data_IF_362045859717
#
_entry.id   IF_362045859717
#
_cell.length_a   1.000
_cell.length_b   1.000
_cell.length_c   1.000
_cell.angle_alpha   90.00
_cell.angle_beta   90.00
_cell.angle_gamma   90.00
#
_symmetry.space_group_name_H-M   'P 1'
#
loop_
_entity.id
_entity.type
_entity.pdbx_description
1 polymer ?
#
# COMPACT_ATOMS: atom_id res chain seq x y z
N UNK A 1 4.55 -9.24 32.20
CA UNK A 1 3.33 -9.41 31.12
C UNK A 1 2.62 -11.14 31.38
N UNK A 2 1.34 -11.25 31.69
CA UNK A 2 0.32 -12.12 32.38
C UNK A 2 0.59 -13.47 30.99
N UNK A 3 0.90 -14.29 31.82
CA UNK A 3 1.16 -15.28 30.87
C UNK A 3 -0.47 -16.04 30.48
N UNK A 4 -1.58 -15.87 30.77
CA UNK A 4 -3.16 -15.42 30.24
C UNK A 4 -3.14 -14.75 28.95
N UNK A 5 -2.41 -13.50 28.90
CA UNK A 5 -2.83 -13.16 27.68
C UNK A 5 -1.52 -13.67 26.67
N UNK A 6 -0.60 -14.07 26.95
CA UNK A 6 0.48 -14.33 26.06
C UNK A 6 -0.49 -16.02 25.60
N UNK A 7 -1.32 -16.45 25.90
CA UNK A 7 -1.28 -17.63 25.90
C UNK A 7 -3.18 -17.29 24.47
N UNK A 8 -3.84 -15.94 24.97
CA UNK A 8 -4.61 -15.57 24.39
C UNK A 8 -4.35 -15.54 22.64
N UNK A 9 -2.70 -14.43 22.70
CA UNK A 9 -2.45 -14.34 21.40
C UNK A 9 -1.80 -16.00 20.82
N UNK A 10 -1.60 -16.54 21.15
CA UNK A 10 -1.08 -17.78 20.79
C UNK A 10 -2.24 -18.56 20.05
N UNK A 11 -3.17 -18.80 20.99
CA UNK A 11 -4.62 -19.34 20.51
C UNK A 11 -5.54 -18.37 19.44
N UNK A 12 -5.10 -17.22 19.08
CA UNK A 12 -5.77 -16.30 18.25
C UNK A 12 -4.99 -16.36 17.18
N UNK A 13 -3.41 -16.63 16.90
CA UNK A 13 -2.82 -16.94 15.87
C UNK A 13 -2.77 -18.23 15.17
N UNK A 14 -2.98 -18.90 15.82
CA UNK A 14 -4.08 -20.96 15.43
C UNK A 14 -4.79 -20.92 14.95
N UNK A 15 -5.71 -19.87 15.60
CA UNK A 15 -7.48 -19.89 14.83
C UNK A 15 -7.42 -18.96 13.33
N UNK A 16 -6.29 -18.11 13.55
CA UNK A 16 -6.33 -17.27 11.60
C UNK A 16 -6.08 -18.11 10.87
N UNK A 17 -7.15 -17.92 9.72
CA UNK A 17 -7.27 -18.50 8.41
C UNK A 17 -6.47 -18.09 7.60
N UNK A 18 -5.61 -19.53 6.33
CA UNK A 18 -5.25 -19.32 5.43
C UNK A 18 -5.41 -17.85 4.84
N UNK A 19 -6.74 -17.35 4.72
CA UNK A 19 -6.70 -16.12 4.14
C UNK A 19 -6.41 -14.69 4.76
N UNK A 20 -6.53 -14.87 6.12
CA UNK A 20 -5.93 -13.71 6.77
C UNK A 20 -4.74 -13.94 6.94
N UNK A 21 -3.69 -15.06 6.52
CA UNK A 21 -2.86 -14.52 6.86
C UNK A 21 -1.94 -14.07 5.48
N UNK A 22 -2.49 -14.59 4.20
CA UNK A 22 -2.75 -13.84 2.53
C UNK A 22 -2.57 -12.18 2.92
N UNK A 23 -3.86 -11.97 3.67
CA UNK A 23 -4.32 -10.22 3.64
C UNK A 23 -2.75 -9.84 4.60
N UNK A 24 -2.48 -10.42 6.02
CA UNK A 24 -1.60 -9.88 6.38
C UNK A 24 -0.60 -9.75 5.75
N UNK A 25 0.16 -10.55 4.79
CA UNK A 25 1.12 -10.87 4.27
C UNK A 25 1.36 -9.51 3.59
N UNK A 26 0.37 -9.65 2.67
CA UNK A 26 0.12 -8.33 1.48
C UNK A 26 0.19 -6.50 2.17
N UNK A 27 -0.24 -6.23 3.31
CA UNK A 27 -0.44 -5.63 4.08
C UNK A 27 1.27 -5.14 4.46
N UNK A 28 1.52 -5.99 4.74
CA UNK A 28 3.60 -5.85 5.04
C UNK A 28 3.98 -5.79 3.66
N UNK A 29 3.53 -6.72 2.56
CA UNK A 29 4.67 -6.17 1.62
C UNK A 29 4.43 -5.12 0.56
N UNK A 30 2.81 -4.96 0.33
CA UNK A 30 2.54 -3.38 0.11
C UNK A 30 2.91 -2.07 -0.15
N UNK A 31 3.54 -1.81 1.42
CA UNK A 31 3.68 -0.34 1.60
C UNK A 31 5.88 -0.70 1.59
N UNK A 32 6.31 -1.96 1.43
CA UNK A 32 7.37 -2.19 1.25
C UNK A 32 8.26 -2.31 -0.14
N UNK A 33 7.28 -2.71 -1.07
CA UNK A 33 6.82 -2.21 -2.69
C UNK A 33 6.77 -0.87 -2.70
N UNK A 34 5.97 -0.43 -2.23
CA UNK A 34 6.02 1.66 -2.61
C UNK A 34 7.61 2.35 -2.55
N UNK A 35 7.98 1.93 -1.28
CA UNK A 35 9.46 2.32 -0.60
C UNK A 35 10.53 1.96 -2.01
N UNK A 36 9.94 0.44 -2.38
CA UNK A 36 10.69 0.14 -3.49
C UNK A 36 10.96 0.98 -4.52
N UNK A 37 9.71 1.37 -5.29
CA UNK A 37 9.37 1.93 -6.18
C UNK A 37 10.27 3.21 -6.20
N UNK A 38 10.23 3.66 -4.82
CA UNK A 38 11.19 5.24 -4.27
C UNK A 38 12.67 4.70 -5.27
N UNK A 39 13.06 3.90 -3.81
CA UNK A 39 14.22 3.17 -4.24
C UNK A 39 14.82 3.23 -5.74
N UNK A 40 13.72 2.52 -6.49
CA UNK A 40 14.32 2.29 -8.17
C UNK A 40 14.34 3.64 -8.63
N UNK A 41 13.73 4.32 -8.74
CA UNK A 41 13.63 5.65 -9.38
C UNK A 41 14.96 6.34 -8.69
N UNK A 42 15.43 6.57 -7.57
CA UNK A 42 16.39 7.44 -7.35
C UNK A 42 17.70 6.53 -6.90
N UNK A 43 17.64 5.62 -6.95
CA UNK A 43 18.97 4.86 -7.05
C UNK A 43 19.64 4.93 -5.36
N UNK A 44 18.85 5.34 -4.21
CA UNK A 44 19.31 5.12 -2.86
C UNK A 44 18.33 4.81 -1.77
N UNK A 45 18.82 4.07 -0.84
CA UNK A 45 18.06 3.75 -0.11
C UNK A 45 17.51 4.40 0.71
N UNK A 46 16.71 3.82 1.76
CA UNK A 46 16.23 5.08 3.24
C UNK A 46 15.96 4.30 3.81
N UNK A 47 17.22 3.39 4.78
CA UNK A 47 16.90 2.52 5.61
C UNK A 47 16.34 2.74 7.01
N UNK A 48 16.34 4.39 7.60
CA UNK A 48 15.47 4.40 8.56
C UNK A 48 13.64 4.66 8.43
N UNK A 49 13.39 5.09 6.97
CA UNK A 49 12.35 4.97 6.24
C UNK A 49 11.77 3.34 6.13
N UNK A 50 12.72 2.30 5.91
CA UNK A 50 12.44 0.64 5.92
C UNK A 50 11.73 0.53 7.23
N UNK A 51 12.60 0.46 7.89
CA UNK A 51 12.22 0.45 9.58
C UNK A 51 10.99 0.61 10.08
N UNK A 52 10.84 2.37 10.02
CA UNK A 52 9.39 2.54 10.39
C UNK A 52 8.25 2.32 9.60
N UNK A 53 8.26 2.47 8.20
CA UNK A 53 7.10 1.62 7.28
C UNK A 53 6.71 0.05 7.67
N UNK A 54 8.00 -0.63 7.99
CA UNK A 54 7.91 -2.35 8.86
C UNK A 54 7.28 -2.54 9.51
N UNK A 55 7.46 -1.47 10.61
CA UNK A 55 6.85 -1.14 12.23
C UNK A 55 5.75 -1.04 11.65
N UNK A 56 5.13 0.03 11.16
CA UNK A 56 4.00 0.17 10.91
C UNK A 56 3.34 -0.28 10.17
N UNK A 57 3.69 -0.94 9.21
CA UNK A 57 2.78 -2.11 8.51
C UNK A 57 2.76 -3.37 8.88
N UNK A 58 3.37 -3.62 10.17
CA UNK A 58 3.50 -4.99 10.74
C UNK A 58 2.46 -4.22 11.98
N UNK A 59 2.48 -3.57 12.79
CA UNK A 59 1.33 -3.11 13.42
C UNK A 59 -0.19 -3.29 13.08
N UNK A 60 -0.15 -2.47 11.63
CA UNK A 60 -1.23 -2.43 10.71
C UNK A 60 -1.82 -3.74 10.67
N UNK A 61 -1.28 -4.83 10.21
CA UNK A 61 -1.47 -6.35 10.58
C UNK A 61 -1.68 -7.02 11.50
N UNK A 62 -1.90 -6.46 12.65
CA UNK A 62 -2.04 -6.87 13.99
C UNK A 62 -3.33 -5.85 14.52
N UNK A 63 -3.14 -4.60 14.02
CA UNK A 63 -4.50 -3.83 14.41
C UNK A 63 -4.83 -2.89 13.15
N UNK A 64 -5.46 -3.85 11.97
CA UNK A 64 -6.25 -3.46 11.32
C UNK A 64 -7.39 -2.18 11.00
N UNK A 65 -7.92 -1.92 12.36
CA UNK A 65 -8.19 -1.11 12.36
C UNK A 65 -8.14 0.15 13.10
N UNK A 66 -6.67 0.30 13.34
CA UNK A 66 -5.88 1.36 13.45
C UNK A 66 -5.62 2.55 12.47
N UNK A 67 -5.29 3.93 13.04
CA UNK A 67 -4.51 5.23 12.28
C UNK A 67 -3.19 4.59 11.55
N UNK A 68 -3.11 3.27 11.98
CA UNK A 68 -1.34 3.37 11.41
C UNK A 68 -1.12 2.80 10.39
N UNK A 69 -2.13 2.29 9.47
CA UNK A 69 -1.91 2.08 8.21
C UNK A 69 -2.14 3.69 7.36
N UNK A 70 -2.86 4.56 7.39
CA UNK A 70 -3.11 5.86 7.47
C UNK A 70 -1.61 6.70 7.07
N UNK A 71 -0.65 6.18 8.64
CA UNK A 71 0.06 6.74 8.71
C UNK A 71 1.43 6.45 7.80
N UNK A 72 1.46 4.93 7.82
CA UNK A 72 2.27 4.61 6.69
C UNK A 72 2.17 5.08 5.20
N UNK A 73 1.00 5.21 4.76
CA UNK A 73 0.94 5.41 3.86
C UNK A 73 1.42 7.41 3.84
N UNK A 74 1.27 7.84 4.23
CA UNK A 74 1.92 9.23 4.98
C UNK A 74 2.94 9.39 4.94
N UNK A 75 3.68 8.46 5.56
CA UNK A 75 4.99 8.83 4.82
C UNK A 75 5.71 7.77 4.01
N UNK A 76 4.98 7.04 3.18
CA UNK A 76 5.04 6.65 2.18
C UNK A 76 5.22 7.68 1.12
N UNK A 77 4.07 8.46 0.94
CA UNK A 77 3.65 9.48 0.32
C UNK A 77 4.77 10.86 0.02
N UNK A 78 4.73 11.19 1.52
CA UNK A 78 5.79 12.49 1.92
C UNK A 78 7.16 12.07 1.39
N UNK A 79 7.47 10.83 1.51
CA UNK A 79 8.79 10.44 1.23
C UNK A 79 8.94 10.32 -0.22
N UNK A 80 7.91 10.37 -1.13
CA UNK A 80 8.25 10.27 -2.39
C UNK A 80 8.20 11.95 -2.96
N UNK A 81 7.47 12.62 -2.54
CA UNK A 81 6.94 14.05 -2.70
C UNK A 81 8.55 14.90 -2.23
N UNK A 82 9.09 14.26 -0.92
CA UNK A 82 10.46 15.08 -1.23
C UNK A 82 11.57 14.31 -1.68
N UNK A 83 11.76 13.19 -2.48
CA UNK A 83 12.46 12.54 -3.05
C UNK A 83 12.65 12.40 -4.06
N UNK A 84 11.28 12.25 -5.11
CA UNK A 84 10.90 12.15 -6.70
C UNK A 84 10.71 13.58 -7.16
N UNK A 85 11.63 14.46 -7.83
CA UNK A 85 11.05 15.73 -8.69
C UNK A 85 9.89 14.94 -9.91
N UNK A 86 10.09 14.11 -10.63
CA UNK A 86 9.81 13.47 -11.91
C UNK A 86 8.33 13.06 -11.52
N UNK A 87 7.24 13.24 -12.31
CA UNK A 87 6.46 12.30 -12.41
C UNK A 87 6.10 11.51 -13.32
N UNK A 88 7.07 11.62 -14.48
CA UNK A 88 6.78 11.22 -16.22
C UNK A 88 7.09 9.37 -15.56
N UNK A 89 7.82 9.17 -14.36
CA UNK A 89 8.65 8.29 -13.87
C UNK A 89 7.46 6.61 -13.74
N UNK A 90 7.54 6.08 -14.64
CA UNK A 90 6.93 4.40 -14.45
C UNK A 90 6.84 4.13 -13.13
N UNK A 91 7.64 4.39 -11.74
CA UNK A 91 7.35 3.99 -10.74
C UNK A 91 6.56 4.60 -9.72
N UNK A 92 6.13 5.81 -10.57
CA UNK A 92 4.85 6.55 -9.91
C UNK A 92 3.61 6.05 -9.76
N UNK A 93 3.10 5.63 -10.85
CA UNK A 93 1.94 4.59 -10.97
C UNK A 93 1.67 2.98 -9.85
N UNK A 94 3.09 2.65 -10.34
CA UNK A 94 3.74 1.61 -9.29
C UNK A 94 3.81 1.63 -7.58
N UNK A 95 4.08 2.79 -7.23
CA UNK A 95 3.94 2.90 -5.91
C UNK A 95 2.61 3.18 -5.26
N UNK A 96 1.62 4.14 -6.21
CA UNK A 96 0.55 4.37 -5.85
C UNK A 96 -0.23 3.01 -6.10
N UNK A 97 -0.44 2.13 -7.00
CA UNK A 97 -1.08 1.00 -7.17
C UNK A 97 -0.72 -0.19 -5.71
N UNK A 98 0.68 0.15 -5.00
CA UNK A 98 1.11 -1.01 -4.00
C UNK A 98 0.51 -0.02 -2.96
N UNK A 99 -0.07 1.60 -2.30
CA UNK A 99 -0.56 2.10 -1.44
C UNK A 99 -1.87 2.15 -2.17
N UNK A 100 -2.82 1.76 -2.53
CA UNK A 100 -3.94 1.19 -2.85
C UNK A 100 -3.86 0.28 -2.53
N UNK A 101 -3.41 -1.03 -2.73
CA UNK A 101 -3.33 -2.46 -2.65
C UNK A 101 -3.23 -2.47 -1.04
N UNK A 102 -2.69 -1.52 0.04
CA UNK A 102 -2.28 -1.70 0.89
C UNK A 102 -3.68 -1.21 1.95
N UNK A 103 -3.98 0.31 1.49
CA UNK A 103 -5.23 0.98 2.02
C UNK A 103 -6.29 -0.28 1.73
N UNK A 104 -6.51 -1.24 0.79
CA UNK A 104 -7.54 -1.67 0.09
C UNK A 104 -7.42 -2.92 0.96
N UNK A 105 -6.22 -3.71 1.61
CA UNK A 105 -6.14 -4.75 2.12
C UNK A 105 -6.71 -4.65 3.62
N UNK A 106 -5.77 -3.22 4.29
CA UNK A 106 -6.35 -3.39 5.54
C UNK A 106 -7.82 -2.81 5.88
N UNK A 107 -8.68 -2.06 5.11
CA UNK A 107 -9.66 -1.74 4.71
C UNK A 107 -10.69 -3.03 4.97
N UNK A 108 -10.18 -3.97 4.29
CA UNK A 108 -11.12 -5.35 3.92
C UNK A 108 -10.74 -6.60 5.35
N UNK A 109 -9.43 -6.34 6.05
CA UNK A 109 -9.04 -7.06 7.06
C UNK A 109 -9.90 -6.63 8.41
N UNK A 110 -10.14 -4.98 8.65
CA UNK A 110 -10.90 -4.46 9.89
C UNK A 110 -12.36 -4.71 8.94
N UNK A 111 -12.39 -5.58 8.32
CA UNK A 111 -14.46 -5.91 8.46
C UNK A 111 -14.58 -6.83 8.56
N UNK A 112 -13.83 -8.24 8.77
CA UNK A 112 -13.50 -9.32 9.47
C UNK A 112 -12.73 -10.03 10.48
N UNK A 113 -13.67 -10.78 11.17
CA UNK A 113 -12.76 -11.29 12.51
C UNK A 113 -11.52 -12.06 11.91
N UNK A 114 -10.78 -12.53 12.77
CA UNK A 114 -9.20 -12.84 12.51
C UNK A 114 -9.16 -14.32 12.40
N UNK A 115 -10.24 -15.01 12.93
CA UNK A 115 -10.83 -16.13 12.79
C UNK A 115 -11.86 -16.90 11.50
N UNK A 116 -12.38 -15.43 11.38
CA UNK A 116 -13.49 -15.79 9.96
C UNK A 116 -12.57 -15.80 8.62
N UNK A 117 -13.36 -16.69 7.90
CA UNK A 117 -13.51 -16.38 6.54
C UNK A 117 -14.03 -15.61 5.68
N UNK A 118 -13.26 -14.95 4.92
CA UNK A 118 -14.20 -13.82 3.91
C UNK A 118 -15.05 -14.47 2.63
N UNK A 119 -16.14 -14.80 2.55
CA UNK A 119 -16.94 -15.13 1.23
C UNK A 119 -15.86 -14.55 0.33
N UNK A 120 -16.11 -15.04 -0.60
CA UNK A 120 -15.49 -15.28 -2.40
C UNK A 120 -16.26 -14.16 -2.74
N UNK A 121 -17.49 -14.05 -2.66
CA UNK A 121 -18.06 -12.72 -3.32
C UNK A 121 -17.67 -11.88 -3.22
N UNK A 122 -17.44 -11.65 -2.05
CA UNK A 122 -17.30 -9.99 -1.32
C UNK A 122 -15.02 -9.49 -1.34
N UNK A 123 -14.95 -10.67 -1.73
CA UNK A 123 -13.65 -11.19 -2.30
C UNK A 123 -13.23 -10.62 -3.44
N UNK A 124 -13.86 -11.34 -4.55
CA UNK A 124 -14.24 -10.99 -5.80
C UNK A 124 -15.04 -9.63 -6.10
N UNK A 125 -15.72 -8.71 -5.47
CA UNK A 125 -16.18 -7.49 -5.96
C UNK A 125 -14.85 -6.83 -5.03
N UNK A 126 -14.15 -6.81 -4.07
CA UNK A 126 -13.60 -5.80 -3.83
C UNK A 126 -12.43 -5.88 -4.52
N UNK A 127 -11.41 -6.97 -4.46
CA UNK A 127 -10.65 -7.27 -5.79
C UNK A 127 -10.97 -6.35 -6.89
N UNK A 128 -12.05 -6.88 -7.69
CA UNK A 128 -12.43 -5.51 -8.78
C UNK A 128 -12.89 -4.20 -8.46
N UNK A 129 -13.16 -3.78 -7.59
CA UNK A 129 -13.21 -2.20 -6.97
C UNK A 129 -11.69 -1.70 -7.05
N UNK A 130 -10.89 -2.92 -6.59
CA UNK A 130 -9.19 -2.14 -6.29
C UNK A 130 -8.55 -2.21 -7.37
N UNK A 131 -9.03 -3.67 -8.35
CA UNK A 131 -8.21 -3.07 -9.98
C UNK A 131 -8.64 -1.80 -10.90
N UNK A 132 -10.46 -1.59 -10.36
CA UNK A 132 -10.72 -0.67 -11.69
C UNK A 132 -10.00 0.42 -10.75
N UNK A 133 -9.61 0.54 -9.51
CA UNK A 133 -9.09 2.18 -9.31
C UNK A 133 -7.43 2.06 -9.16
N UNK A 134 -6.90 0.59 -9.36
CA UNK A 134 -5.40 0.83 -9.86
C UNK A 134 -5.77 1.00 -11.43
N UNK A 135 -6.43 0.76 -12.10
CA UNK A 135 -6.42 1.30 -13.88
C UNK A 135 -6.47 2.66 -13.98
N UNK A 136 -7.97 3.51 -13.23
CA UNK A 136 -7.97 4.76 -13.15
C UNK A 136 -6.36 5.87 -13.22
N UNK A 137 -5.59 4.80 -12.33
CA UNK A 137 -4.68 5.55 -11.38
C UNK A 137 -3.05 5.29 -12.54
N UNK A 138 -3.07 4.29 -13.19
CA UNK A 138 -2.02 4.10 -14.30
C UNK A 138 -2.69 4.42 -15.83
N UNK A 139 -4.33 4.55 -15.96
CA UNK A 139 -5.00 5.65 -16.78
C UNK A 139 -4.29 7.29 -16.67
N UNK A 140 -4.62 7.50 -15.54
CA UNK A 140 -4.37 9.09 -15.28
C UNK A 140 -2.89 9.17 -15.09
N UNK A 141 -1.93 8.66 -14.88
CA UNK A 141 -0.53 8.69 -15.18
C UNK A 141 -0.29 8.74 -16.62
N UNK A 142 -0.59 8.19 -17.35
CA UNK A 142 -0.43 7.79 -18.86
C UNK A 142 -1.45 8.73 -20.10
N UNK A 143 -1.97 9.35 -19.19
CA UNK A 143 -2.25 10.76 -19.19
C UNK A 143 -1.19 11.62 -19.31
N UNK A 144 -1.32 12.04 -18.14
CA UNK A 144 -0.05 13.01 -17.77
C UNK A 144 0.87 12.53 -18.79
N UNK A 145 1.99 11.50 -18.85
CA UNK A 145 3.07 11.14 -19.49
C UNK A 145 2.73 11.84 -20.88
N UNK A 146 1.48 11.36 -21.89
CA UNK A 146 1.02 11.77 -23.21
C UNK A 146 1.07 13.97 -23.57
N UNK A 147 0.31 13.95 -21.96
CA UNK A 147 0.29 15.44 -21.91
C UNK A 147 1.61 16.23 -21.81
N UNK A 148 2.33 15.73 -21.40
CA UNK A 148 3.62 16.30 -20.95
C UNK A 148 4.29 16.33 -22.12
N UNK A 149 4.50 15.64 -22.89
CA UNK A 149 5.67 14.83 -24.21
C UNK A 149 5.00 15.86 -25.71
N UNK A 150 3.83 16.35 -25.36
CA UNK A 150 3.33 16.99 -26.27
C UNK A 150 3.60 18.62 -26.06
N UNK A 151 5.19 19.21 -26.65
CA UNK A 151 5.55 20.35 -26.54
C UNK A 151 4.06 21.30 -27.03
N UNK A 152 3.73 21.67 -26.21
CA UNK A 152 2.32 22.91 -26.34
C UNK A 152 2.79 23.99 -27.67
N UNK A 153 2.69 23.99 -29.07
CA UNK A 153 3.44 24.45 -29.56
C UNK A 153 2.64 26.31 -29.30
N UNK A 154 3.66 26.93 -28.10
CA UNK A 154 3.05 28.19 -27.68
C UNK A 154 4.25 28.94 -26.77
N UNK A 155 5.32 28.33 -26.70
CA UNK A 155 5.95 29.27 -25.69
C UNK A 155 7.33 30.05 -26.80
N UNK A 156 7.24 30.02 -28.12
CA UNK A 156 7.87 30.65 -29.05
C UNK A 156 6.87 32.53 -29.27
N UNK A 157 6.33 33.26 -28.27
CA UNK A 157 5.65 34.50 -28.62
C UNK A 157 5.97 34.88 -27.30
N UNK A 158 7.00 34.99 -26.24
CA UNK A 158 7.45 35.77 -25.59
C UNK A 158 9.07 35.89 -25.17
#
# INVERSE_FOLDING_TARGET
MNSAKLQGWIDELHGTSRQQWWLRLVTVLAPLGALFAVTAEVGTWWPFGLVVVTVLACASAIQPDSHTALVAIAVCAAHWLITVDRVDTPWLPAASVCLLAYHAVNALAATFPTGGKVPTATLVRWLRRTMFGASVTVGMWLLVVLLDRRDAPGNGLL
#
